data_IF_515233054233
#
_entry.id   IF_515233054233
#
_cell.length_a   1.000
_cell.length_b   1.000
_cell.length_c   1.000
_cell.angle_alpha   90.00
_cell.angle_beta   90.00
_cell.angle_gamma   90.00
#
_symmetry.space_group_name_H-M   'P 1'
#
loop_
_entity.id
_entity.type
_entity.pdbx_description
1 polymer ?
#
# COMPACT_ATOMS: atom_id res chain seq x y z
N UNK A 1 15.11 23.57 31.91
CA UNK A 1 14.59 23.25 30.50
C UNK A 1 15.60 22.03 30.61
N UNK A 2 17.13 21.89 29.87
CA UNK A 2 17.93 21.17 29.62
C UNK A 2 18.05 19.49 30.29
N UNK A 3 17.79 19.63 31.47
CA UNK A 3 17.55 18.12 32.02
C UNK A 3 16.15 17.31 32.15
N UNK A 4 15.29 17.99 31.75
CA UNK A 4 13.82 17.84 31.33
C UNK A 4 13.59 17.60 30.09
N UNK A 5 14.19 18.49 28.83
CA UNK A 5 13.54 17.42 27.90
C UNK A 5 14.35 16.53 27.08
N UNK A 6 13.68 15.74 25.92
CA UNK A 6 13.85 14.93 25.74
C UNK A 6 15.38 14.89 25.03
N UNK A 7 16.30 13.90 24.82
CA UNK A 7 17.50 14.05 23.93
C UNK A 7 17.65 14.91 22.82
N UNK A 8 16.40 14.56 21.79
CA UNK A 8 16.37 15.01 20.72
C UNK A 8 16.00 16.69 20.64
N UNK A 9 16.27 17.49 21.84
CA UNK A 9 15.88 18.55 21.95
C UNK A 9 16.55 19.67 22.43
N UNK A 10 18.07 18.70 22.68
CA UNK A 10 19.23 19.45 23.13
C UNK A 10 19.88 20.55 22.13
N UNK A 11 19.68 20.16 21.10
CA UNK A 11 20.37 21.41 19.93
C UNK A 11 19.55 22.82 20.29
N UNK A 12 18.09 22.66 20.70
CA UNK A 12 17.05 24.06 20.55
C UNK A 12 17.28 24.25 22.14
N UNK A 13 18.15 23.43 22.91
CA UNK A 13 18.14 24.13 24.08
C UNK A 13 19.42 24.79 24.16
N UNK A 14 20.19 24.14 23.39
CA UNK A 14 21.98 25.12 23.24
C UNK A 14 21.49 26.41 22.62
N UNK A 15 20.85 26.42 21.57
CA UNK A 15 20.70 27.62 21.01
C UNK A 15 19.87 28.40 21.72
N UNK A 16 18.98 28.01 22.76
CA UNK A 16 18.17 28.87 23.88
C UNK A 16 19.61 29.63 24.40
N UNK A 17 20.29 29.08 25.07
CA UNK A 17 21.43 29.64 26.06
C UNK A 17 22.50 30.70 25.30
N UNK A 18 22.76 30.28 23.86
CA UNK A 18 23.01 31.32 23.00
C UNK A 18 22.70 32.54 22.54
N UNK A 19 21.03 33.02 23.16
CA UNK A 19 20.18 33.95 22.84
C UNK A 19 20.58 35.11 23.54
N UNK A 20 20.85 36.23 23.43
CA UNK A 20 21.38 37.48 24.09
C UNK A 20 20.28 38.34 24.72
N UNK A 21 18.84 37.89 23.60
CA UNK A 21 18.05 38.97 23.58
C UNK A 21 16.91 38.58 24.25
N UNK A 22 16.18 39.43 25.81
CA UNK A 22 15.24 38.62 26.53
C UNK A 22 14.33 38.08 25.72
N UNK A 23 13.59 39.04 24.71
CA UNK A 23 12.14 39.01 23.99
C UNK A 23 11.88 37.65 23.18
N UNK A 24 13.71 37.30 22.74
CA UNK A 24 13.62 36.71 21.53
C UNK A 24 13.92 34.91 21.84
N UNK A 25 14.80 35.26 23.15
CA UNK A 25 14.77 34.28 24.22
C UNK A 25 13.24 33.47 24.65
N UNK A 26 12.15 34.69 25.14
CA UNK A 26 11.24 34.27 25.37
C UNK A 26 10.37 33.41 24.67
N UNK A 27 10.73 34.18 23.69
CA UNK A 27 9.97 33.60 22.27
C UNK A 27 10.32 32.20 22.14
N UNK A 28 11.58 31.89 21.89
CA UNK A 28 11.81 30.61 21.95
C UNK A 28 11.73 29.37 22.59
N UNK A 29 11.94 30.09 24.26
CA UNK A 29 11.28 29.27 25.34
C UNK A 29 9.49 28.70 25.20
N UNK A 30 8.97 29.53 24.22
CA UNK A 30 7.66 29.06 24.37
C UNK A 30 7.82 27.84 23.39
N UNK A 31 8.12 28.04 21.92
CA UNK A 31 8.59 27.26 21.34
C UNK A 31 8.71 26.04 21.96
N UNK A 32 9.84 25.85 22.71
CA UNK A 32 10.10 24.81 23.39
C UNK A 32 9.43 24.21 23.90
N UNK A 33 8.52 24.75 24.89
CA UNK A 33 7.50 23.94 25.72
C UNK A 33 6.37 23.74 25.05
N UNK A 34 6.09 23.90 23.43
CA UNK A 34 5.43 23.59 22.84
C UNK A 34 5.84 22.55 22.34
N UNK A 35 7.06 21.89 22.23
CA UNK A 35 7.62 21.17 21.43
C UNK A 35 7.97 19.43 22.32
N UNK A 36 8.16 20.06 23.56
CA UNK A 36 8.17 19.22 24.72
C UNK A 36 6.50 18.66 24.65
N UNK A 37 5.57 19.25 24.74
CA UNK A 37 4.10 19.04 24.83
C UNK A 37 3.73 17.80 23.52
N UNK A 38 4.25 17.87 22.64
CA UNK A 38 4.42 17.27 21.14
C UNK A 38 5.27 16.03 21.83
N UNK A 39 6.05 15.88 22.55
CA UNK A 39 6.94 14.75 22.40
C UNK A 39 6.26 13.82 23.70
N UNK A 40 5.71 14.63 24.53
CA UNK A 40 5.26 14.43 25.92
C UNK A 40 3.87 13.40 24.94
N UNK A 41 3.01 13.68 24.36
CA UNK A 41 1.83 13.29 23.58
C UNK A 41 2.52 12.01 22.71
N UNK A 42 3.49 12.24 22.65
CA UNK A 42 3.88 11.28 21.88
C UNK A 42 4.79 10.01 22.39
N UNK A 43 5.24 10.30 23.68
CA UNK A 43 5.83 9.34 24.22
C UNK A 43 4.40 8.52 25.05
N UNK A 44 3.25 9.44 25.67
CA UNK A 44 2.11 8.59 25.86
C UNK A 44 1.77 7.76 24.87
N UNK A 45 1.64 8.23 23.68
CA UNK A 45 0.78 7.37 22.86
C UNK A 45 1.87 6.07 22.54
N UNK A 46 2.98 5.98 22.01
CA UNK A 46 3.98 4.60 22.30
C UNK A 46 3.81 3.95 23.25
N UNK A 47 3.53 4.35 24.44
CA UNK A 47 3.54 3.77 26.18
C UNK A 47 2.37 3.04 25.96
N UNK A 48 1.38 3.42 25.43
CA UNK A 48 -0.05 3.03 25.66
C UNK A 48 -0.74 2.31 24.54
N UNK A 49 -0.40 2.11 23.54
CA UNK A 49 -0.17 1.76 22.22
C UNK A 49 -0.49 -0.12 22.33
N UNK A 50 0.79 -0.85 22.69
CA UNK A 50 1.11 -2.22 22.72
C UNK A 50 -0.02 -2.76 24.00
N UNK A 51 -0.59 -1.81 24.91
CA UNK A 51 -1.99 -2.06 25.60
C UNK A 51 -3.56 -2.63 25.17
N UNK A 52 -3.50 -0.94 24.38
CA UNK A 52 -4.88 -0.77 23.83
C UNK A 52 -4.42 -1.98 22.25
N UNK A 53 -3.52 -2.17 21.55
CA UNK A 53 -3.59 -3.30 20.53
C UNK A 53 -3.92 -4.33 21.45
N UNK A 54 -4.11 -5.04 22.41
CA UNK A 54 -3.98 -6.55 22.88
C UNK A 54 -5.66 -6.41 23.24
N UNK A 55 -5.97 -5.35 23.65
CA UNK A 55 -7.32 -5.29 24.12
C UNK A 55 -8.22 -5.16 23.06
N UNK A 56 -7.79 -4.62 21.85
CA UNK A 56 -8.48 -3.65 20.52
C UNK A 56 -8.66 -5.14 20.04
N UNK A 57 -8.08 -6.53 20.15
CA UNK A 57 -8.33 -7.26 19.37
C UNK A 57 -9.45 -8.32 20.18
N UNK A 58 -9.58 -8.02 20.85
CA UNK A 58 -10.35 -9.24 21.55
C UNK A 58 -11.92 -8.57 22.34
N UNK A 59 -12.04 -7.03 22.18
CA UNK A 59 -12.76 -6.37 21.91
C UNK A 59 -13.23 -6.39 20.29
N UNK A 60 -12.77 -6.41 19.22
CA UNK A 60 -13.32 -6.27 17.84
C UNK A 60 -14.04 -7.78 17.63
N UNK A 61 -13.30 -8.97 17.93
CA UNK A 61 -13.60 -10.42 18.13
C UNK A 61 -14.66 -10.34 18.81
N UNK A 62 -14.94 -10.12 19.84
CA UNK A 62 -16.26 -10.23 20.90
C UNK A 62 -17.42 -9.89 20.69
N UNK A 63 -17.52 -8.20 19.68
CA UNK A 63 -18.25 -7.88 19.00
C UNK A 63 -18.81 -8.16 18.16
N UNK A 64 -17.89 -8.78 17.15
CA UNK A 64 -18.44 -9.31 15.72
C UNK A 64 -18.76 -10.48 15.95
N UNK A 65 -18.46 -11.36 16.89
CA UNK A 65 -19.39 -12.19 17.52
C UNK A 65 -20.45 -12.21 17.71
N UNK A 66 -20.53 -11.46 18.74
CA UNK A 66 -21.80 -10.93 18.90
C UNK A 66 -22.77 -10.61 17.84
N UNK A 67 -22.10 -9.30 16.96
CA UNK A 67 -22.96 -9.83 15.50
C UNK A 67 -23.51 -10.90 14.43
N UNK A 68 -22.75 -11.62 14.47
CA UNK A 68 -22.64 -13.22 14.36
C UNK A 68 -23.84 -13.85 14.47
N UNK A 69 -23.82 -13.93 15.90
CA UNK A 69 -25.12 -14.49 16.56
C UNK A 69 -26.35 -13.88 16.41
N UNK A 70 -26.14 -12.63 16.39
CA UNK A 70 -27.69 -11.79 16.17
C UNK A 70 -28.14 -11.89 14.26
N UNK A 71 -26.94 -12.00 13.47
CA UNK A 71 -27.12 -11.68 12.36
C UNK A 71 -26.32 -13.08 11.20
N UNK A 72 -26.57 -13.99 10.89
CA UNK A 72 -25.99 -15.32 10.40
C UNK A 72 -25.17 -14.99 9.43
N UNK A 73 -26.02 -14.18 8.80
CA UNK A 73 -25.42 -13.81 7.18
C UNK A 73 -24.35 -12.83 7.01
N UNK A 74 -24.09 -11.96 8.45
CA UNK A 74 -23.10 -11.65 8.34
C UNK A 74 -21.62 -11.17 7.58
N UNK A 75 -21.02 -12.04 7.37
CA UNK A 75 -19.87 -12.90 6.13
C UNK A 75 -20.57 -13.31 5.27
N UNK A 76 -21.58 -13.32 4.40
CA UNK A 76 -21.89 -13.50 3.02
C UNK A 76 -21.13 -13.08 2.27
N UNK A 77 -20.53 -11.04 2.11
CA UNK A 77 -19.52 -10.64 1.62
C UNK A 77 -17.85 -10.92 1.39
N UNK A 78 -17.96 -11.18 3.02
CA UNK A 78 -16.51 -11.73 2.99
C UNK A 78 -16.29 -13.47 2.76
N UNK A 79 -16.98 -14.25 2.73
CA UNK A 79 -16.94 -15.91 2.16
C UNK A 79 -17.26 -15.50 0.70
N UNK A 80 -17.45 -14.92 0.20
CA UNK A 80 -17.77 -14.11 -1.38
C UNK A 80 -16.35 -13.81 -2.24
N UNK A 81 -16.09 -13.10 -1.18
CA UNK A 81 -14.74 -11.90 -1.66
C UNK A 81 -13.38 -12.92 -1.65
N UNK A 82 -13.26 -13.96 -0.46
CA UNK A 82 -12.29 -14.90 -0.09
C UNK A 82 -12.65 -16.10 -1.46
N UNK A 83 -14.03 -16.80 -1.85
CA UNK A 83 -14.11 -17.32 -2.80
C UNK A 83 -13.16 -17.26 -3.74
N UNK A 84 -13.96 -15.68 -4.43
CA UNK A 84 -13.34 -15.70 -5.72
C UNK A 84 -12.15 -15.56 -5.79
N UNK A 85 -11.06 -15.59 -4.80
CA UNK A 85 -9.87 -15.72 -4.87
C UNK A 85 -9.26 -17.29 -4.90
N UNK A 86 -10.11 -18.63 -4.17
CA UNK A 86 -9.95 -19.53 -3.66
C UNK A 86 -10.38 -20.41 -5.57
N UNK A 87 -11.14 -19.86 -6.16
CA UNK A 87 -11.35 -20.05 -7.63
C UNK A 87 -10.62 -19.31 -8.61
N UNK A 88 -10.10 -18.37 -8.45
CA UNK A 88 -9.12 -17.69 -9.04
C UNK A 88 -7.38 -18.78 -9.38
N UNK A 89 -6.95 -19.25 -7.94
CA UNK A 89 -6.02 -19.95 -7.96
C UNK A 89 -5.96 -21.90 -8.38
N UNK A 90 -7.26 -22.18 -8.10
CA UNK A 90 -7.95 -23.12 -8.60
C UNK A 90 -7.91 -23.36 -9.80
N UNK A 91 -8.01 -22.46 -10.53
CA UNK A 91 -8.13 -22.25 -11.94
C UNK A 91 -6.37 -22.22 -12.54
N UNK A 92 -5.60 -21.15 -12.00
CA UNK A 92 -3.94 -21.15 -11.89
C UNK A 92 -3.11 -21.99 -12.21
N UNK A 93 -4.05 -23.29 -10.99
CA UNK A 93 -2.88 -24.34 -10.73
C UNK A 93 -3.16 -25.28 -11.89
N UNK A 94 -4.45 -25.24 -12.54
CA UNK A 94 -5.50 -26.21 -13.51
C UNK A 94 -4.60 -25.74 -14.78
N UNK A 95 -3.58 -24.57 -15.21
CA UNK A 95 -3.59 -24.26 -16.39
C UNK A 95 -2.20 -24.73 -16.40
N UNK A 96 -0.88 -24.46 -15.11
CA UNK A 96 0.19 -25.10 -14.54
C UNK A 96 0.10 -26.59 -14.30
N UNK A 97 -1.08 -27.44 -14.41
CA UNK A 97 -0.86 -28.97 -14.21
C UNK A 97 -0.57 -29.51 -15.52
N UNK A 98 -0.14 -29.57 -16.33
CA UNK A 98 -0.04 -30.00 -18.14
C UNK A 98 0.70 -30.92 -17.69
N UNK A 99 1.06 -31.31 -16.84
CA UNK A 99 2.40 -32.67 -17.15
C UNK A 99 1.09 -33.84 -16.91
N UNK A 100 0.82 -35.13 -17.00
CA UNK A 100 -0.14 -36.33 -17.12
C UNK A 100 0.95 -37.12 -16.10
N UNK A 101 1.29 -37.16 -15.18
CA UNK A 101 1.71 -38.14 -13.85
C UNK A 101 0.82 -38.98 -13.42
N UNK A 102 0.66 -39.80 -14.09
CA UNK A 102 -0.16 -41.00 -13.63
C UNK A 102 -1.04 -40.69 -12.21
N UNK A 103 -2.16 -41.26 -11.89
CA UNK A 103 -3.29 -41.41 -10.75
C UNK A 103 -2.86 -41.72 -9.23
N UNK A 104 -3.66 -40.34 -9.01
CA UNK A 104 -4.65 -40.26 -7.78
C UNK A 104 -5.12 -38.63 -7.60
N UNK A 105 -6.15 -38.45 -7.68
CA UNK A 105 -7.35 -37.60 -7.38
C UNK A 105 -7.05 -36.89 -6.37
N UNK A 106 -5.99 -36.27 -6.51
CA UNK A 106 -5.80 -35.23 -4.92
C UNK A 106 -6.22 -34.16 -5.38
N UNK A 107 -7.05 -33.26 -4.78
CA UNK A 107 -7.58 -31.62 -4.94
C UNK A 107 -6.37 -31.37 -5.01
N UNK A 108 -6.14 -29.96 -5.70
CA UNK A 108 -4.86 -28.78 -5.43
C UNK A 108 -4.76 -28.66 -4.38
N UNK A 109 -3.93 -28.89 -3.57
CA UNK A 109 -3.66 -28.51 -1.59
C UNK A 109 -3.13 -26.85 -2.00
N UNK A 110 -4.32 -26.14 -2.14
CA UNK A 110 -4.43 -24.77 -1.62
C UNK A 110 -3.80 -24.22 -0.40
N UNK A 111 -2.98 -23.17 -0.11
CA UNK A 111 -2.62 -22.70 1.05
C UNK A 111 -3.69 -21.72 1.57
N UNK A 112 -4.14 -22.15 2.65
CA UNK A 112 -5.01 -20.75 2.97
C UNK A 112 -4.45 -19.47 3.37
N UNK A 113 -3.41 -19.66 3.68
CA UNK A 113 -2.36 -18.23 3.74
C UNK A 113 -2.56 -17.59 2.62
N UNK A 114 -2.09 -18.33 1.69
CA UNK A 114 -1.79 -17.80 0.22
C UNK A 114 -2.88 -17.36 -0.49
N UNK A 115 -4.34 -18.16 -0.23
CA UNK A 115 -5.36 -17.63 -0.25
C UNK A 115 -5.86 -16.74 -0.31
N UNK A 116 -5.78 -16.37 1.39
CA UNK A 116 -6.30 -14.81 2.03
C UNK A 116 -5.10 -14.06 1.66
N UNK A 117 -4.20 -14.10 1.56
CA UNK A 117 -3.06 -12.79 0.93
C UNK A 117 -3.31 -12.48 -0.26
N UNK A 118 -3.74 -13.32 -1.47
CA UNK A 118 -4.45 -12.86 -2.69
C UNK A 118 -5.28 -12.07 -2.17
N UNK A 119 -6.02 -12.58 -1.76
CA UNK A 119 -7.64 -11.57 -1.62
C UNK A 119 -7.70 -10.24 -1.47
N UNK A 120 -6.04 -10.24 -0.27
CA UNK A 120 -6.14 -9.03 0.30
C UNK A 120 -5.38 -8.03 -1.08
N UNK A 121 -4.52 -8.63 -1.50
CA UNK A 121 -4.06 -8.01 -2.45
C UNK A 121 -5.12 -7.51 -4.12
N UNK A 122 -6.01 -8.21 -4.17
CA UNK A 122 -7.20 -8.16 -4.81
C UNK A 122 -8.00 -6.77 -4.57
N UNK A 123 -8.16 -6.60 -2.95
CA UNK A 123 -8.86 -4.95 -2.66
C UNK A 123 -7.90 -3.96 -3.07
N UNK A 124 -6.18 -3.81 -3.62
CA UNK A 124 -5.60 -2.65 -4.36
C UNK A 124 -6.03 -2.99 -5.37
N UNK A 125 -6.81 -3.32 -5.93
CA UNK A 125 -7.41 -3.65 -7.06
C UNK A 125 -9.12 -3.20 -7.50
N UNK A 126 -9.42 -3.08 -6.43
CA UNK A 126 -11.06 -3.38 -6.30
C UNK A 126 -11.82 -2.03 -6.78
N UNK A 127 -12.82 -2.51 -6.97
CA UNK A 127 -13.98 -0.99 -7.54
C UNK A 127 -14.94 -0.83 -6.28
N UNK A 128 -14.07 0.19 -5.67
CA UNK A 128 -14.94 0.76 -4.56
C UNK A 128 -16.46 1.50 -4.59
N UNK A 129 -16.98 1.55 -6.25
CA UNK A 129 -17.88 1.94 -6.56
C UNK A 129 -19.20 0.74 -6.93
N UNK A 130 -18.49 0.01 -7.25
CA UNK A 130 -19.61 -1.11 -7.67
C UNK A 130 -19.57 -2.32 -6.89
N UNK A 131 -18.41 -2.58 -6.35
CA UNK A 131 -18.36 -3.89 -5.64
C UNK A 131 -18.51 -4.24 -4.38
N UNK A 132 -19.44 -5.06 -4.01
CA UNK A 132 -19.66 -5.34 -2.18
C UNK A 132 -18.25 -5.43 -1.49
N UNK A 133 -17.62 -4.34 -0.25
CA UNK A 133 -16.85 -4.80 0.40
C UNK A 133 -17.28 -5.09 1.23
N UNK A 134 -16.03 -6.55 1.64
CA UNK A 134 -16.18 -7.42 2.84
C UNK A 134 -16.49 -6.60 4.29
N UNK A 135 -17.31 -7.38 5.04
CA UNK A 135 -18.23 -7.33 6.23
C UNK A 135 -16.82 -6.70 7.36
N UNK A 136 -15.77 -8.06 7.24
CA UNK A 136 -14.73 -7.66 7.95
C UNK A 136 -13.70 -6.68 7.80
N UNK A 137 -13.87 -5.82 6.46
CA UNK A 137 -13.15 -4.77 6.54
C UNK A 137 -13.35 -3.44 6.57
N UNK A 138 -14.80 -3.43 6.76
CA UNK A 138 -15.88 -2.25 6.71
C UNK A 138 -15.25 -0.98 7.30
N UNK A 139 -14.75 -1.18 8.55
CA UNK A 139 -14.03 0.28 9.53
C UNK A 139 -12.62 0.64 8.91
N UNK A 140 -12.38 -0.02 7.81
CA UNK A 140 -11.29 0.09 7.11
C UNK A 140 -11.17 0.45 5.69
N UNK A 141 -12.27 0.93 5.04
CA UNK A 141 -12.79 0.73 4.00
C UNK A 141 -12.28 1.95 3.18
N UNK A 142 -12.78 3.23 3.68
CA UNK A 142 -11.85 4.70 3.58
C UNK A 142 -10.27 4.73 3.12
N UNK A 143 -9.74 3.76 4.26
CA UNK A 143 -7.99 3.82 4.38
C UNK A 143 -7.72 3.11 2.90
N UNK A 144 -8.07 1.45 2.57
CA UNK A 144 -7.61 1.21 2.06
C UNK A 144 -7.79 1.65 0.62
N UNK A 145 -9.38 2.27 0.22
CA UNK A 145 -9.55 3.27 -0.32
C UNK A 145 -8.45 4.35 -0.64
N UNK A 146 -7.95 4.96 0.14
CA UNK A 146 -7.00 5.94 -0.21
C UNK A 146 -5.44 5.92 -0.41
N UNK A 147 -5.17 4.01 -0.04
CA UNK A 147 -4.22 3.52 -0.54
C UNK A 147 -4.28 2.81 -1.62
N UNK A 148 -5.12 2.67 -2.16
CA UNK A 148 -5.32 2.30 -3.91
C UNK A 148 -5.48 3.49 -4.26
N UNK A 149 -6.07 4.64 -4.27
CA UNK A 149 -6.14 5.62 -4.63
C UNK A 149 -4.59 6.51 -4.88
N UNK A 150 -3.69 6.28 -3.98
CA UNK A 150 -1.91 6.80 -3.55
C UNK A 150 -1.54 5.53 -4.36
N UNK A 151 -1.49 4.39 -4.51
CA UNK A 151 -0.33 3.42 -5.20
C UNK A 151 -1.08 3.63 -6.69
N UNK A 152 -2.23 3.83 -7.26
CA UNK A 152 -2.29 3.84 -8.49
C UNK A 152 -1.92 5.13 -9.09
N UNK A 153 -1.71 6.50 -8.38
CA UNK A 153 -0.63 7.01 -8.79
C UNK A 153 0.50 7.01 -8.59
N UNK A 154 1.18 6.34 -8.00
CA UNK A 154 2.47 5.55 -8.04
C UNK A 154 2.88 4.79 -9.48
N UNK A 155 2.01 4.12 -9.69
CA UNK A 155 2.29 3.38 -11.15
C UNK A 155 2.35 3.90 -11.83
N UNK A 156 1.81 5.00 -11.81
CA UNK A 156 1.71 6.14 -13.60
C UNK A 156 3.13 6.80 -13.08
N UNK A 157 3.58 7.17 -12.03
CA UNK A 157 4.76 7.75 -12.20
C UNK A 157 5.64 7.50 -11.90
N UNK A 158 5.53 5.68 -11.87
CA UNK A 158 7.07 4.56 -12.27
C UNK A 158 6.83 4.61 -13.72
N UNK A 159 6.00 4.38 -14.38
CA UNK A 159 5.54 4.46 -16.04
C UNK A 159 6.38 5.43 -16.23
N UNK A 160 5.88 6.37 -16.03
CA UNK A 160 6.71 7.90 -16.50
C UNK A 160 8.05 7.98 -16.46
N UNK A 161 8.48 7.55 -15.12
CA UNK A 161 9.84 7.25 -15.06
C UNK A 161 10.63 6.43 -15.97
N UNK A 162 9.76 5.26 -16.13
CA UNK A 162 10.31 4.33 -16.93
C UNK A 162 10.32 4.62 -18.62
N UNK A 163 9.49 4.87 -19.17
CA UNK A 163 9.72 5.88 -20.03
C UNK A 163 10.89 6.95 -20.28
N UNK A 164 10.31 7.93 -19.15
CA UNK A 164 11.63 8.87 -19.59
C UNK A 164 12.83 8.48 -19.16
N UNK A 165 13.28 7.24 -18.49
CA UNK A 165 14.57 6.71 -18.31
C UNK A 165 15.09 6.15 -19.59
N UNK A 166 14.00 5.24 -20.28
CA UNK A 166 14.63 4.65 -21.69
C UNK A 166 14.61 5.47 -22.90
N UNK A 167 13.89 6.85 -22.85
CA UNK A 167 14.16 7.48 -23.89
C UNK A 167 15.24 8.64 -23.97
N UNK A 168 15.29 8.88 -22.32
CA UNK A 168 16.41 9.98 -22.32
C UNK A 168 17.94 9.95 -21.32
N UNK A 169 17.55 8.50 -20.95
CA UNK A 169 18.55 8.05 -20.13
C UNK A 169 19.81 8.22 -20.16
N UNK A 170 20.65 8.51 -21.15
CA UNK A 170 22.46 9.26 -21.43
C UNK A 170 22.03 10.61 -20.97
N UNK A 171 20.61 11.39 -21.32
CA UNK A 171 20.47 12.85 -20.64
C UNK A 171 20.32 12.59 -19.47
N UNK A 172 19.93 12.12 -18.85
CA UNK A 172 19.11 12.10 -17.42
C UNK A 172 20.41 11.30 -16.68
N UNK A 173 21.32 10.64 -16.82
CA UNK A 173 22.19 10.05 -16.42
C UNK A 173 23.18 11.00 -15.56
N UNK A 174 23.27 10.01 -13.74
CA UNK A 174 24.29 11.05 -13.22
C UNK A 174 23.40 13.32 -12.51
N UNK A 175 22.00 13.07 -13.19
CA UNK A 175 21.19 13.79 -12.54
C UNK A 175 19.87 13.74 -11.82
N UNK A 176 20.46 13.04 -10.79
CA UNK A 176 18.93 12.68 -9.49
C UNK A 176 18.39 14.36 -8.89
N UNK A 177 19.15 15.35 -9.17
CA UNK A 177 17.51 16.36 -9.02
C UNK A 177 16.64 16.11 -9.78
N UNK A 178 17.12 16.34 -11.01
CA UNK A 178 16.06 16.45 -12.33
C UNK A 178 14.84 15.37 -12.28
N UNK A 179 15.56 13.84 -11.83
CA UNK A 179 14.35 12.69 -11.80
C UNK A 179 13.53 12.92 -10.33
N UNK A 180 14.24 13.56 -9.24
CA UNK A 180 13.42 13.96 -8.54
C UNK A 180 11.84 14.83 -8.84
N UNK A 181 12.49 16.23 -9.64
CA UNK A 181 11.97 17.21 -10.15
C UNK A 181 10.54 16.53 -10.84
N UNK A 182 10.62 15.45 -12.08
CA UNK A 182 10.34 15.13 -12.78
C UNK A 182 8.65 14.54 -11.82
N UNK A 183 9.87 13.93 -10.50
CA UNK A 183 8.98 13.22 -9.99
C UNK A 183 7.57 13.84 -9.39
N UNK A 184 8.33 15.09 -8.78
CA UNK A 184 7.13 16.29 -8.10
C UNK A 184 6.29 16.79 -9.01
N UNK A 185 6.64 17.03 -10.33
CA UNK A 185 5.99 17.60 -11.20
C UNK A 185 4.55 16.37 -11.61
N UNK A 186 5.13 15.23 -11.81
CA UNK A 186 4.01 14.48 -12.30
C UNK A 186 3.33 14.07 -10.94
N UNK A 187 3.99 14.13 -9.56
CA UNK A 187 2.61 13.87 -8.35
C UNK A 187 1.63 14.98 -8.06
N UNK A 188 2.20 16.36 -8.37
CA UNK A 188 1.11 17.46 -8.28
C UNK A 188 0.27 17.35 -9.66
N UNK A 189 0.60 16.56 -10.57
CA UNK A 189 -0.34 17.09 -11.94
C UNK A 189 -1.29 16.11 -11.85
N UNK A 190 -0.81 14.79 -11.24
CA UNK A 190 -1.87 13.46 -11.04
C UNK A 190 -2.32 13.62 -9.58
N UNK A 191 -2.42 14.87 -9.19
CA UNK A 191 -3.36 14.95 -7.72
C UNK A 191 -4.96 14.75 -8.25
N UNK A 192 -5.79 14.09 -7.41
CA UNK A 192 -6.87 13.99 -7.38
C UNK A 192 -7.23 12.83 -8.80
N UNK A 193 -5.95 12.10 -9.40
CA UNK A 193 -6.26 10.86 -10.50
C UNK A 193 -7.83 10.26 -10.36
N UNK A 194 -8.32 10.06 -8.91
CA UNK A 194 -9.72 9.07 -8.18
C UNK A 194 -11.33 9.96 -8.79
N UNK A 195 -10.71 11.35 -9.06
CA UNK A 195 -12.18 11.97 -8.96
C UNK A 195 -13.14 11.52 -10.34
N UNK A 196 -14.28 11.28 -10.67
CA UNK A 196 -14.81 10.69 -12.11
C UNK A 196 -14.33 12.07 -12.97
N UNK A 197 -14.45 13.54 -13.09
CA UNK A 197 -13.60 14.66 -13.95
C UNK A 197 -12.33 14.39 -14.49
N UNK A 198 -11.62 14.06 -13.66
CA UNK A 198 -10.06 12.89 -13.78
C UNK A 198 -9.70 12.80 -15.92
N UNK A 199 -9.32 13.90 -16.47
CA UNK A 199 -8.94 13.41 -17.72
C UNK A 199 -7.34 12.57 -17.38
N UNK A 200 -7.33 11.52 -17.75
CA UNK A 200 -5.94 10.85 -17.95
C UNK A 200 -5.03 11.31 -18.89
N UNK A 201 -5.90 10.88 -20.14
CA UNK A 201 -4.88 11.35 -21.35
C UNK A 201 -4.18 13.24 -21.04
N UNK A 202 -5.23 14.14 -20.51
CA UNK A 202 -5.02 14.83 -21.00
C UNK A 202 -3.70 15.68 -19.95
N UNK A 203 -3.37 15.12 -18.32
CA UNK A 203 -3.00 15.68 -17.83
C UNK A 203 -1.61 14.54 -17.93
N UNK A 204 -1.42 13.09 -19.06
CA UNK A 204 -0.44 12.94 -19.44
C UNK A 204 0.24 13.12 -20.14
N UNK A 205 -0.26 14.11 -21.54
CA UNK A 205 0.16 14.87 -22.27
C UNK A 205 0.82 16.08 -21.68
N UNK A 206 -0.01 16.66 -20.74
CA UNK A 206 0.42 17.84 -19.43
C UNK A 206 1.82 17.48 -19.00
N UNK A 207 1.88 16.45 -18.82
CA UNK A 207 2.83 15.35 -17.31
C UNK A 207 4.41 15.85 -19.12
N UNK A 208 4.10 15.41 -20.01
CA UNK A 208 5.00 14.99 -20.85
C UNK A 208 5.11 16.51 -21.04
N UNK A 209 4.30 17.58 -21.56
CA UNK A 209 4.98 18.40 -22.36
C UNK A 209 5.90 18.98 -21.07
N UNK A 210 5.51 19.40 -20.01
CA UNK A 210 6.40 20.15 -18.43
C UNK A 210 7.98 18.88 -18.60
N UNK A 211 7.98 17.67 -18.61
CA UNK A 211 8.57 16.68 -18.76
C UNK A 211 9.92 17.15 -19.90
N UNK A 212 9.66 17.44 -21.05
CA UNK A 212 10.28 18.24 -22.12
C UNK A 212 10.65 19.82 -21.38
N UNK A 213 9.73 20.25 -21.11
CA UNK A 213 10.64 21.79 -20.86
C UNK A 213 11.56 21.77 -19.11
N UNK A 214 11.44 21.01 -18.43
CA UNK A 214 12.45 21.07 -17.53
C UNK A 214 13.66 20.22 -17.97
N UNK A 215 13.09 18.95 -18.58
CA UNK A 215 14.70 18.52 -19.14
C UNK A 215 15.54 19.27 -20.33
N UNK A 216 14.86 20.57 -21.24
CA UNK A 216 15.57 21.38 -22.08
C UNK A 216 15.84 22.51 -21.37
N UNK A 217 15.39 22.58 -20.25
CA UNK A 217 15.71 23.72 -19.06
C UNK A 217 17.37 23.25 -18.77
N UNK A 218 17.30 21.99 -17.68
CA UNK A 218 18.39 21.69 -17.44
C UNK A 218 19.48 21.27 -18.43
N UNK A 219 19.29 20.63 -19.66
CA UNK A 219 20.44 20.90 -21.03
C UNK A 219 20.66 22.58 -21.14
N UNK A 220 20.08 23.71 -21.18
CA UNK A 220 20.82 24.93 -21.51
C UNK A 220 21.69 24.97 -20.44
N UNK A 221 20.89 24.90 -19.29
CA UNK A 221 22.21 25.27 -17.91
C UNK A 221 23.01 24.52 -17.97
N UNK A 222 23.22 23.38 -18.72
CA UNK A 222 24.86 22.50 -19.07
C UNK A 222 25.42 23.16 -20.50
N UNK A 223 24.30 23.84 -21.06
CA UNK A 223 25.37 24.10 -22.98
C UNK A 223 24.93 23.10 -23.44
N UNK A 224 24.07 22.27 -23.18
CA UNK A 224 23.74 20.91 -24.13
C UNK A 224 22.65 21.86 -25.26
N UNK A 225 22.78 21.22 -26.35
CA UNK A 225 21.36 21.56 -27.16
C UNK A 225 20.32 20.75 -26.57
N UNK A 226 19.17 21.64 -26.91
CA UNK A 226 17.86 21.17 -26.31
C UNK A 226 17.26 19.72 -26.89
N UNK A 227 16.65 18.99 -26.67
CA UNK A 227 15.72 18.25 -27.55
C UNK A 227 14.91 18.69 -28.81
N UNK A 228 15.11 17.57 -29.73
CA UNK A 228 14.45 17.88 -30.87
C UNK A 228 13.12 17.70 -30.75
N UNK A 229 12.52 18.42 -31.53
CA UNK A 229 10.73 18.38 -31.87
C UNK A 229 10.10 16.68 -31.64
N UNK A 230 10.53 15.85 -32.33
CA UNK A 230 10.40 14.45 -32.65
C UNK A 230 10.65 13.72 -31.66
N UNK A 231 11.87 14.50 -30.56
CA UNK A 231 11.73 13.12 -29.42
C UNK A 231 10.63 13.58 -28.70
N UNK A 232 10.49 15.06 -28.07
CA UNK A 232 9.52 15.87 -27.61
C UNK A 232 8.35 14.99 -27.99
N UNK A 233 8.02 14.91 -29.42
CA UNK A 233 6.69 14.26 -29.64
C UNK A 233 6.28 12.82 -29.17
N UNK A 234 7.28 12.18 -29.18
CA UNK A 234 7.47 10.26 -29.09
C UNK A 234 7.15 10.86 -27.44
N UNK A 235 8.14 11.41 -26.73
CA UNK A 235 7.57 11.66 -25.28
C UNK A 235 6.19 11.48 -24.59
N UNK A 236 5.50 12.40 -25.87
CA UNK A 236 4.14 13.27 -25.02
C UNK A 236 3.46 12.04 -25.69
N UNK A 237 3.80 11.59 -26.70
CA UNK A 237 2.95 9.96 -27.25
C UNK A 237 3.35 9.20 -26.88
N UNK A 238 4.23 8.66 -25.58
CA UNK A 238 4.51 7.56 -25.21
C UNK A 238 3.68 7.38 -23.56
N UNK A 239 3.40 9.24 -23.09
CA UNK A 239 3.33 9.05 -21.86
C UNK A 239 0.98 8.97 -22.00
N UNK A 240 1.17 9.00 -22.99
CA UNK A 240 -0.26 9.13 -23.67
C UNK A 240 -1.25 7.81 -23.47
N UNK A 241 0.24 6.85 -24.37
CA UNK A 241 -0.05 5.50 -24.23
C UNK A 241 -0.51 4.87 -23.12
N UNK A 242 0.09 5.87 -22.09
CA UNK A 242 -0.21 4.91 -20.54
C UNK A 242 -1.53 4.47 -20.20
N UNK A 243 -2.38 5.27 -20.55
CA UNK A 243 -4.09 5.30 -20.61
C UNK A 243 -4.66 3.61 -20.82
N UNK A 244 -4.16 3.30 -21.76
CA UNK A 244 -4.52 2.05 -22.51
C UNK A 244 -4.45 0.85 -20.89
N UNK A 245 -5.22 0.11 -20.86
CA UNK A 245 -5.10 -1.22 -19.80
C UNK A 245 -4.14 -2.15 -20.48
N UNK A 246 -4.18 -2.16 -21.57
CA UNK A 246 -2.92 -3.01 -22.86
C UNK A 246 -1.24 -2.70 -22.98
N UNK A 247 -1.45 -1.53 -22.65
CA UNK A 247 0.07 -0.63 -21.82
C UNK A 247 0.80 -1.83 -21.77
N UNK A 248 1.97 -2.29 -22.24
CA UNK A 248 3.24 -3.49 -21.76
C UNK A 248 3.71 -2.79 -20.53
N UNK A 249 4.27 -1.53 -20.37
CA UNK A 249 4.43 -1.11 -19.44
C UNK A 249 3.91 -0.59 -18.24
N UNK A 250 2.60 -0.38 -18.28
CA UNK A 250 1.77 -0.65 -16.91
C UNK A 250 1.34 -1.97 -16.27
N UNK A 251 1.25 -2.93 -17.26
CA UNK A 251 1.43 -4.41 -17.25
C UNK A 251 2.45 -4.76 -16.13
N UNK A 252 3.56 -4.24 -16.95
CA UNK A 252 5.36 -4.87 -16.08
C UNK A 252 4.97 -4.01 -14.82
N UNK A 253 4.88 -2.77 -14.43
CA UNK A 253 4.70 -2.19 -13.78
C UNK A 253 3.94 -2.50 -12.29
N UNK A 254 2.82 -2.87 -12.30
CA UNK A 254 1.63 -3.78 -11.67
C UNK A 254 2.09 -4.96 -11.46
N UNK A 255 2.97 -5.89 -12.23
CA UNK A 255 3.58 -7.15 -12.26
C UNK A 255 4.29 -6.86 -10.78
N UNK A 256 5.58 -6.14 -10.89
CA UNK A 256 6.35 -5.72 -9.86
C UNK A 256 5.75 -5.33 -8.61
N UNK A 257 4.73 -4.27 -8.78
CA UNK A 257 4.45 -3.92 -7.59
C UNK A 257 3.89 -5.09 -7.24
N UNK A 258 2.75 -5.76 -7.51
CA UNK A 258 2.21 -7.14 -7.03
C UNK A 258 3.06 -8.08 -6.39
N UNK A 259 4.31 -8.31 -6.94
CA UNK A 259 5.37 -9.30 -7.02
C UNK A 259 5.99 -8.46 -5.18
N UNK A 260 6.17 -7.45 -5.32
CA UNK A 260 6.79 -6.60 -4.11
C UNK A 260 5.55 -6.47 -3.18
N UNK A 261 3.86 -6.55 -3.16
CA UNK A 261 3.35 -6.67 -2.11
C UNK A 261 2.94 -7.99 -1.39
N UNK A 262 2.68 -8.69 -2.59
CA UNK A 262 2.52 -10.68 -2.09
C UNK A 262 4.09 -10.74 -1.02
N UNK A 263 5.07 -10.36 -1.44
CA UNK A 263 6.48 -10.81 -0.95
C UNK A 263 6.45 -9.88 0.71
N UNK A 264 5.74 -9.23 0.89
CA UNK A 264 5.61 -7.94 1.65
C UNK A 264 4.79 -8.65 2.99
N UNK A 265 3.53 -8.81 2.33
CA UNK A 265 2.17 -9.71 3.18
C UNK A 265 2.92 -10.92 3.29
N UNK A 266 3.76 -12.00 2.74
CA UNK A 266 4.26 -12.97 3.41
C UNK A 266 4.94 -13.18 4.59
N UNK A 267 5.73 -11.71 4.93
CA UNK A 267 6.64 -11.76 6.33
C UNK A 267 5.98 -11.94 7.21
N UNK A 268 6.55 -12.03 8.35
CA UNK A 268 5.53 -12.26 9.46
C UNK A 268 6.36 -11.01 10.16
N UNK A 269 7.05 -9.97 10.05
CA UNK A 269 6.92 -8.55 10.36
C UNK A 269 7.51 -7.43 9.48
N UNK A 270 7.24 -6.67 8.45
CA UNK A 270 7.31 -6.03 7.41
C UNK A 270 7.96 -4.71 7.95
N UNK A 271 8.09 -5.07 9.31
CA UNK A 271 9.25 -3.49 9.53
C UNK A 271 10.39 -3.65 9.78
N UNK A 272 10.89 -4.70 10.29
CA UNK A 272 12.36 -5.85 10.41
C UNK A 272 13.28 -5.93 9.57
N UNK A 273 12.32 -6.39 8.08
CA UNK A 273 13.22 -6.75 6.89
C UNK A 273 12.13 -6.10 5.71
N UNK A 274 12.60 -5.55 5.07
CA UNK A 274 11.45 -4.83 3.40
C UNK A 274 11.97 -6.14 2.84
N UNK A 275 11.65 -6.19 1.77
CA UNK A 275 11.78 -7.49 0.58
C UNK A 275 12.86 -6.51 -0.32
N UNK A 276 13.47 -6.95 -1.01
CA UNK A 276 14.52 -6.42 -2.19
C UNK A 276 13.05 -5.36 -3.21
N UNK A 277 13.56 -4.29 -3.39
CA UNK A 277 13.00 -3.47 -4.47
C UNK A 277 12.96 -3.76 -5.65
N UNK A 278 12.46 -3.94 -6.75
CA UNK A 278 11.76 -4.70 -8.15
C UNK A 278 12.74 -3.53 -8.89
N UNK A 279 13.33 -3.76 -10.41
CA UNK A 279 14.22 -2.75 -11.04
C UNK A 279 13.05 -2.17 -11.16
N UNK A 280 13.39 -0.71 -11.65
CA UNK A 280 12.32 -0.03 -12.41
C UNK A 280 11.16 0.76 -11.24
N UNK A 281 11.37 0.04 -10.04
CA UNK A 281 10.77 1.05 -9.20
C UNK A 281 11.02 1.94 -7.83
N UNK A 282 12.66 2.06 -8.15
CA UNK A 282 13.61 2.74 -7.34
C UNK A 282 13.37 4.20 -7.07
N UNK A 283 12.06 5.14 -7.98
CA UNK A 283 11.67 6.44 -8.23
C UNK A 283 11.02 6.44 -7.32
N UNK A 284 10.54 5.19 -7.27
CA UNK A 284 8.85 5.27 -5.62
C UNK A 284 8.79 4.85 -4.75
N UNK A 285 10.17 4.68 -4.80
CA UNK A 285 10.63 3.29 -3.79
C UNK A 285 10.66 3.78 -2.28
N UNK A 286 10.52 4.94 -1.88
CA UNK A 286 10.33 5.20 -0.51
C UNK A 286 8.62 5.61 -0.15
N UNK A 287 7.96 6.23 -1.03
CA UNK A 287 6.89 6.30 -1.22
C UNK A 287 6.08 4.75 -1.26
N UNK A 288 6.39 3.77 -1.93
CA UNK A 288 5.68 2.36 -2.14
C UNK A 288 6.22 1.70 -0.73
N UNK A 289 7.45 1.67 -0.30
CA UNK A 289 7.34 1.21 1.16
C UNK A 289 6.43 1.78 2.31
N UNK A 290 6.28 3.06 2.24
CA UNK A 290 5.22 3.40 3.49
C UNK A 290 3.93 3.12 3.31
N UNK A 291 3.37 3.14 1.94
CA UNK A 291 2.35 2.89 1.27
C UNK A 291 2.17 1.06 1.60
N UNK A 292 3.05 0.52 1.44
CA UNK A 292 3.26 -1.40 1.95
C UNK A 292 3.39 -1.68 3.26
N UNK A 293 3.84 -0.66 4.17
CA UNK A 293 4.29 -0.90 5.40
C UNK A 293 2.53 -0.39 6.11
N UNK A 294 1.87 1.06 5.70
CA UNK A 294 0.35 0.83 5.87
C UNK A 294 -0.61 0.14 5.95
N UNK A 295 -0.43 -0.66 4.37
CA UNK A 295 -1.27 -1.39 3.84
C UNK A 295 -1.30 -3.02 4.98
N UNK A 296 0.06 -3.14 4.78
CA UNK A 296 0.86 -4.39 5.83
C UNK A 296 0.13 -4.35 7.38
N UNK A 297 0.16 -3.36 7.63
CA UNK A 297 -0.18 -3.29 9.34
C UNK A 297 -1.89 -2.98 9.39
N UNK A 298 -2.92 -3.10 8.36
CA UNK A 298 -4.15 -2.95 8.22
C UNK A 298 -4.68 -4.35 8.37
N UNK A 299 -3.87 -5.38 7.30
CA UNK A 299 -3.66 -6.69 7.02
C UNK A 299 -3.58 -7.45 7.70
N UNK A 300 -1.98 -6.86 8.85
CA UNK A 300 -1.78 -7.78 10.03
C UNK A 300 -2.74 -8.06 11.23
N UNK A 301 -3.55 -6.63 11.37
CA UNK A 301 -4.20 -6.21 12.86
C UNK A 301 -5.55 -6.89 12.03
N UNK A 302 -6.42 -6.79 11.13
CA UNK A 302 -7.38 -7.13 10.57
C UNK A 302 -7.07 -9.23 10.52
N UNK A 303 -6.02 -10.07 10.50
CA UNK A 303 -5.95 -11.20 10.62
C UNK A 303 -6.22 -11.58 12.00
N UNK A 304 -5.56 -10.53 13.10
CA UNK A 304 -5.58 -11.00 14.01
C UNK A 304 -6.76 -11.27 14.75
N UNK A 305 -7.86 -9.61 14.48
CA UNK A 305 -9.23 -9.92 14.84
C UNK A 305 -9.72 -10.97 13.97
N UNK A 306 -10.07 -11.21 12.75
CA UNK A 306 -10.52 -11.79 12.13
C UNK A 306 -10.33 -13.24 11.64
N UNK A 307 -8.76 -13.73 11.72
CA UNK A 307 -8.70 -14.91 11.67
C UNK A 307 -9.18 -16.62 12.04
N UNK A 308 -9.78 -16.28 13.04
CA UNK A 308 -10.74 -17.35 13.47
C UNK A 308 -11.88 -17.55 12.64
N UNK A 309 -12.46 -16.84 12.23
CA UNK A 309 -13.54 -16.30 10.89
C UNK A 309 -13.17 -16.76 9.70
N UNK A 310 -12.05 -16.30 9.22
CA UNK A 310 -11.85 -16.45 8.00
C UNK A 310 -10.70 -18.09 8.19
N UNK A 311 -10.46 -18.77 8.87
CA UNK A 311 -10.43 -20.14 9.44
C UNK A 311 -11.84 -20.91 8.99
N UNK A 312 -12.79 -20.55 9.41
CA UNK A 312 -14.06 -21.63 9.66
C UNK A 312 -14.52 -21.28 8.01
N UNK A 313 -14.68 -19.71 7.02
CA UNK A 313 -14.15 -19.98 5.75
C UNK A 313 -13.66 -20.45 4.86
N UNK A 314 -12.47 -20.60 5.38
CA UNK A 314 -11.22 -21.91 3.83
C UNK A 314 -11.43 -23.35 4.67
N UNK A 315 -11.98 -23.34 5.78
CA UNK A 315 -12.23 -24.73 5.99
C UNK A 315 -13.09 -25.12 5.33
N UNK A 316 -14.56 -24.21 5.22
CA UNK A 316 -15.69 -24.73 4.51
C UNK A 316 -15.32 -24.70 2.89
N UNK A 317 -14.25 -24.18 2.44
CA UNK A 317 -14.48 -23.45 1.12
C UNK A 317 -13.30 -24.41 0.47
N UNK A 318 -12.58 -24.86 1.23
CA UNK A 318 -11.38 -25.43 0.98
C UNK A 318 -11.24 -27.45 0.81
N UNK A 319 -12.28 -27.47 2.04
CA UNK A 319 -12.27 -28.77 2.47
C UNK A 319 -13.78 -29.98 2.66
N UNK A 320 -14.72 -28.61 2.63
CA UNK A 320 -16.25 -29.23 2.48
C UNK A 320 -16.54 -29.15 3.60
N UNK A 321 -15.48 -29.47 5.09
CA UNK A 321 -16.64 -29.46 6.16
C UNK A 321 -17.74 -28.37 6.61
N UNK A 322 -18.98 -28.69 7.08
CA UNK A 322 -19.85 -28.23 7.63
C UNK A 322 -19.58 -27.92 9.23
N UNK A 323 -19.44 -27.01 9.86
CA UNK A 323 -18.94 -27.29 11.19
C UNK A 323 -19.59 -27.74 12.12
N UNK A 324 -19.40 -29.22 12.61
CA UNK A 324 -20.50 -29.33 13.68
C UNK A 324 -19.91 -29.25 14.98
N UNK A 325 -20.97 -27.89 14.70
CA UNK A 325 -21.09 -27.77 16.32
C UNK A 325 -22.20 -28.54 17.28
N UNK A 326 -22.42 -29.35 17.72
CA UNK A 326 -23.61 -29.68 18.60
C UNK A 326 -22.89 -30.81 19.67
N UNK A 327 -22.19 -30.45 20.93
CA UNK A 327 -22.13 -31.26 22.24
C UNK A 327 -22.49 -32.65 22.63
N UNK A 328 -21.64 -33.41 22.51
CA UNK A 328 -21.83 -34.38 23.37
C UNK A 328 -21.48 -34.35 24.87
N UNK A 329 -22.81 -33.73 25.53
CA UNK A 329 -23.23 -34.24 26.79
C UNK A 329 -23.57 -35.60 26.64
N UNK A 330 -22.82 -36.44 27.57
CA UNK A 330 -23.30 -37.55 27.59
C UNK A 330 -23.86 -37.60 29.18
N UNK A 331 -24.69 -37.60 29.68
CA UNK A 331 -25.01 -37.41 31.19
C UNK A 331 -25.09 -39.56 30.61
N UNK A 332 -23.74 -39.66 32.64
CA UNK A 332 -23.68 -41.07 32.88
C UNK A 332 -24.64 -40.20 34.29
N UNK A 333 -26.32 -40.66 33.93
CA UNK A 333 -26.65 -41.48 35.61
C UNK A 333 -27.70 -42.60 35.09
N UNK A 334 -27.70 -43.65 35.72
CA UNK A 334 -28.09 -44.74 36.83
C UNK A 334 -27.13 -45.76 36.54
#
# INVERSE_FOLDING_TARGET
MGKLCAPVRDDDIRKLKATGNIVELLRQIFHVLDLMNMDMANFLIRSFRPHFQRQLVDYERTKFQEILEETPSALDKTTKWIKESVNEELLSVSETGLTPAAGTSSKPHLSPTLVLNNSYLKLLQWDYQKKEFPETLITDEARLQELTEKLNQLKIIACLSLITNNMLGAITEGLPELADRLKRVSAVLLEGMNKETFNLKEVLNSVGVQTCAEVNKTLVERGLPTLNAEVQANLVGQFSSIEKEDNPIRSLIDKRIQLYLKSLLGLPSPQKCLPPMPGGLAVIQQELEVLGCQYANIVNLNKQVYGPFYANILRKLLFGEEATGKTDTSSSAN
#
